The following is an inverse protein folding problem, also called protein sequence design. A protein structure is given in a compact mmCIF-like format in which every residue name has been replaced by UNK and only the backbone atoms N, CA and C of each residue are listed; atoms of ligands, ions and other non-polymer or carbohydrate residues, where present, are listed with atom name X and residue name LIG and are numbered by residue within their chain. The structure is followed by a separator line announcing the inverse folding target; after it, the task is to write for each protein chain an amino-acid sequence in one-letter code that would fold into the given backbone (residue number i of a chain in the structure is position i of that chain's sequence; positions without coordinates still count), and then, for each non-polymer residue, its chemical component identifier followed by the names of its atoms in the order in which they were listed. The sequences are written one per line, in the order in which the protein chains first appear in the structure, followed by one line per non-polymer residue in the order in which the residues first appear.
data_IF_940400401325
#
_entry.id   IF_940400401325
#
_cell.length_a   1.000
_cell.length_b   1.000
_cell.length_c   1.000
_cell.angle_alpha   90.00
_cell.angle_beta   90.00
_cell.angle_gamma   90.00
#
_symmetry.space_group_name_H-M   'P 1'
#
loop_
_entity.id
_entity.type
_entity.pdbx_description
1 polymer ?
#
# COMPACT_ATOMS: atom_id res chain seq x y z
N UNK A 1 17.35 -2.20 -12.53
CA UNK A 1 16.66 -1.09 -11.99
C UNK A 1 15.80 -0.86 -13.11
N UNK A 2 15.74 -0.76 -14.17
CA UNK A 2 14.76 -0.08 -15.54
C UNK A 2 13.67 -0.50 -15.14
N UNK A 3 13.33 -2.01 -15.22
CA UNK A 3 11.82 -3.21 -15.02
C UNK A 3 11.45 -2.45 -14.20
N UNK A 4 12.20 -2.39 -12.76
CA UNK A 4 11.12 -2.12 -11.27
C UNK A 4 10.78 -1.13 -11.63
N UNK A 5 11.31 0.15 -11.65
CA UNK A 5 10.42 1.42 -12.59
C UNK A 5 9.26 1.08 -13.26
N UNK A 6 9.60 0.67 -14.53
CA UNK A 6 8.46 0.58 -14.91
C UNK A 6 7.20 -0.07 -14.71
N UNK A 7 7.09 -1.30 -14.10
CA UNK A 7 6.48 -1.72 -12.76
C UNK A 7 5.72 -0.74 -12.14
N UNK A 8 6.34 -0.05 -11.34
CA UNK A 8 6.11 1.21 -10.00
C UNK A 8 5.19 1.94 -10.95
N UNK A 9 6.06 2.53 -12.20
CA UNK A 9 4.96 3.59 -12.99
C UNK A 9 3.80 3.34 -13.23
N UNK A 10 3.76 1.64 -13.92
CA UNK A 10 2.28 1.48 -14.54
C UNK A 10 1.62 0.96 -13.31
N UNK A 11 2.20 0.76 -11.98
CA UNK A 11 1.10 0.87 -11.00
C UNK A 11 0.54 2.03 -10.85
N UNK A 12 0.95 3.13 -10.48
CA UNK A 12 0.63 4.08 -9.97
C UNK A 12 0.03 4.75 -11.31
N UNK A 13 -0.12 4.78 -12.65
CA UNK A 13 -0.80 5.01 -13.81
C UNK A 13 -2.49 4.14 -13.67
N UNK A 14 -2.61 2.92 -13.27
CA UNK A 14 -3.34 2.46 -12.88
C UNK A 14 -4.19 2.78 -11.48
N UNK A 15 -3.48 3.17 -10.46
CA UNK A 15 -3.98 3.59 -9.18
C UNK A 15 -4.77 5.02 -9.43
N UNK A 16 -4.46 5.47 -10.15
CA UNK A 16 -4.75 7.08 -10.47
C UNK A 16 -5.61 7.11 -12.22
N UNK A 17 -6.42 5.95 -12.25
CA UNK A 17 -6.82 5.55 -13.38
C UNK A 17 -8.35 5.58 -13.33
N UNK A 18 -8.77 7.49 -14.32
CA UNK A 18 -10.88 7.51 -13.96
C UNK A 18 -10.93 6.53 -14.75
N UNK A 19 -10.55 6.15 -16.12
CA UNK A 19 -11.46 5.20 -16.77
C UNK A 19 -11.56 3.52 -16.43
N UNK A 20 -12.14 2.88 -16.72
CA UNK A 20 -11.94 1.29 -16.76
C UNK A 20 -11.07 1.28 -17.20
N UNK A 21 -10.46 0.50 -16.50
CA UNK A 21 -8.98 -0.53 -17.49
C UNK A 21 -9.24 -1.53 -18.50
N UNK A 22 -10.36 -2.29 -18.14
CA UNK A 22 -10.82 -3.09 -19.25
C UNK A 22 -11.91 -2.27 -20.46
N UNK A 23 -12.22 -1.18 -20.20
CA UNK A 23 -13.06 -0.44 -21.48
C UNK A 23 -11.32 -0.17 -22.34
N UNK A 24 -10.04 0.72 -21.73
CA UNK A 24 -9.23 1.14 -22.32
C UNK A 24 -8.28 -0.36 -23.24
N UNK A 25 -8.94 -1.61 -22.48
CA UNK A 25 -8.22 -2.71 -23.45
C UNK A 25 -8.81 -3.01 -24.58
N UNK A 26 -10.43 -3.11 -24.31
CA UNK A 26 -10.67 -3.04 -25.52
C UNK A 26 -10.92 -2.36 -26.63
N UNK A 27 -10.18 -1.13 -26.57
CA UNK A 27 -10.28 -0.29 -27.41
C UNK A 27 -8.71 -0.54 -27.92
N UNK A 28 -7.97 -1.15 -27.35
CA UNK A 28 -6.65 -1.20 -27.12
C UNK A 28 -5.59 -0.23 -26.90
N UNK A 29 -5.95 0.55 -26.14
CA UNK A 29 -5.78 2.00 -26.21
C UNK A 29 -4.81 2.01 -24.32
N UNK A 30 -4.59 0.67 -24.22
CA UNK A 30 -3.19 0.28 -22.66
C UNK A 30 -1.84 0.85 -23.05
N UNK A 31 -1.98 0.86 -24.39
CA UNK A 31 -0.44 1.58 -24.76
C UNK A 31 -0.08 3.32 -24.67
N UNK A 32 -1.13 3.77 -24.85
CA UNK A 32 -1.09 5.29 -25.15
C UNK A 32 -0.79 5.57 -23.40
N UNK A 33 -0.72 5.25 -22.87
CA UNK A 33 -1.39 5.53 -21.31
C UNK A 33 0.30 5.61 -20.71
N UNK A 34 0.62 6.51 -20.46
CA UNK A 34 1.95 7.26 -20.01
C UNK A 34 2.90 6.71 -19.01
N UNK A 35 3.40 5.64 -19.24
CA UNK A 35 4.41 4.33 -18.36
C UNK A 35 3.98 2.96 -18.83
N UNK A 36 2.97 2.70 -19.65
CA UNK A 36 2.70 1.98 -19.87
C UNK A 36 3.00 1.15 -21.44
N UNK A 37 3.58 1.07 -21.51
CA UNK A 37 4.66 0.18 -22.57
C UNK A 37 3.98 -1.53 -22.97
N UNK A 38 4.16 -1.95 -24.64
CA UNK A 38 3.47 -3.15 -25.33
C UNK A 38 3.61 -4.22 -23.78
N UNK A 39 5.05 -4.53 -23.66
CA UNK A 39 5.05 -5.22 -22.89
C UNK A 39 4.60 -5.20 -21.36
N UNK A 40 3.68 -4.53 -21.11
CA UNK A 40 3.20 -3.81 -19.82
C UNK A 40 1.61 -4.56 -19.67
N UNK A 41 1.01 -3.72 -21.11
CA UNK A 41 0.03 -3.86 -22.00
C UNK A 41 -0.65 -5.01 -21.92
N UNK A 42 0.54 -6.12 -22.63
CA UNK A 42 0.22 -7.68 -22.69
C UNK A 42 -0.26 -8.37 -21.29
N UNK A 43 0.89 -8.07 -19.98
CA UNK A 43 0.37 -8.34 -18.97
C UNK A 43 -0.79 -8.21 -18.29
N UNK A 44 -1.28 -6.66 -18.92
CA UNK A 44 -2.79 -6.20 -18.31
C UNK A 44 -3.57 -7.19 -18.76
N UNK A 45 -3.76 -7.29 -19.87
CA UNK A 45 -4.76 -8.05 -21.02
C UNK A 45 -4.76 -9.36 -20.61
N UNK A 46 -3.41 -10.02 -20.15
CA UNK A 46 -3.38 -11.50 -19.73
C UNK A 46 -3.72 -11.41 -18.06
N UNK A 47 -4.14 -10.42 -17.47
CA UNK A 47 -4.53 -10.56 -16.51
C UNK A 47 -6.16 -10.14 -16.09
N UNK A 48 -6.40 -9.73 -17.25
CA UNK A 48 -8.00 -9.44 -17.48
C UNK A 48 -8.38 -10.29 -17.99
N UNK A 49 -8.01 -11.46 -18.80
CA UNK A 49 -8.47 -12.43 -19.65
C UNK A 49 -8.88 -13.59 -18.19
N UNK A 50 -7.72 -13.80 -17.56
CA UNK A 50 -7.82 -15.68 -16.85
C UNK A 50 -7.62 -14.95 -15.65
N UNK A 51 -7.56 -13.62 -14.41
CA UNK A 51 -7.24 -13.22 -13.59
C UNK A 51 -6.16 -13.86 -12.94
N UNK A 52 -4.59 -14.08 -14.06
CA UNK A 52 -4.18 -14.51 -13.33
C UNK A 52 -2.30 -13.68 -14.22
N UNK A 53 -1.30 -13.54 -13.68
CA UNK A 53 -0.33 -13.23 -14.87
C UNK A 53 0.97 -14.39 -14.55
N UNK A 54 1.63 -14.92 -15.49
CA UNK A 54 2.90 -16.24 -15.44
C UNK A 54 3.84 -15.05 -15.22
N UNK A 55 4.16 -14.09 -15.23
CA UNK A 55 5.15 -13.69 -15.25
C UNK A 55 5.52 -13.02 -13.32
N UNK A 56 4.05 -12.72 -12.69
CA UNK A 56 4.41 -12.85 -11.39
C UNK A 56 4.04 -14.13 -10.80
N UNK A 57 3.57 -15.27 -11.09
CA UNK A 57 3.84 -16.75 -10.84
C UNK A 57 5.03 -17.28 -10.80
N UNK A 58 6.30 -16.57 -11.85
CA UNK A 58 7.31 -17.23 -12.30
C UNK A 58 8.01 -16.30 -10.82
N UNK A 59 7.98 -14.79 -11.17
CA UNK A 59 8.95 -14.54 -9.45
C UNK A 59 8.41 -14.39 -8.42
N UNK A 60 7.72 -15.35 -7.90
CA UNK A 60 6.97 -15.35 -6.49
C UNK A 60 7.37 -16.76 -6.36
N UNK A 61 7.55 -17.75 -7.26
CA UNK A 61 7.41 -18.83 -7.11
C UNK A 61 8.76 -19.09 -6.17
N UNK A 62 8.44 -19.98 -5.06
CA UNK A 62 9.19 -20.33 -3.81
C UNK A 62 8.99 -19.62 -2.81
N UNK A 63 8.52 -17.62 -2.95
CA UNK A 63 8.52 -17.19 -2.01
C UNK A 63 7.09 -17.25 -0.85
N UNK A 64 7.16 -17.46 -0.14
CA UNK A 64 5.94 -17.53 1.03
C UNK A 64 5.13 -15.84 1.13
N UNK A 65 4.07 -16.10 0.65
CA UNK A 65 3.13 -15.01 1.58
C UNK A 65 3.20 -14.07 2.03
N UNK A 66 3.64 -14.69 3.29
CA UNK A 66 3.44 -14.28 4.50
C UNK A 66 5.16 -13.45 4.45
N UNK A 67 5.66 -13.65 4.10
CA UNK A 67 6.89 -12.75 3.40
C UNK A 67 6.46 -11.51 2.54
N UNK A 68 6.01 -11.39 1.28
CA UNK A 68 5.53 -10.40 0.67
C UNK A 68 4.87 -9.38 1.27
N UNK A 69 3.63 -10.08 2.22
CA UNK A 69 3.06 -9.16 2.83
C UNK A 69 4.09 -8.56 3.78
N UNK A 70 4.96 -8.48 4.12
CA UNK A 70 5.44 -7.86 4.81
C UNK A 70 6.44 -7.00 4.30
N UNK A 71 6.06 -6.50 2.89
CA UNK A 71 6.46 -5.59 2.63
C UNK A 71 5.83 -4.20 2.48
N UNK A 72 4.45 -4.01 2.72
CA UNK A 72 4.13 -3.24 3.36
C UNK A 72 4.43 -2.53 5.04
N UNK A 73 5.42 -3.16 5.34
CA UNK A 73 5.81 -2.62 6.65
C UNK A 73 6.77 -1.10 6.22
N UNK A 74 6.64 -0.09 6.56
CA UNK A 74 7.61 0.71 6.54
C UNK A 74 9.02 0.35 7.13
N UNK A 75 9.65 1.36 6.31
CA UNK A 75 11.28 1.26 6.34
C UNK A 75 11.59 -0.45 5.90
N UNK A 76 10.89 -1.41 5.78
CA UNK A 76 11.17 -2.48 4.97
C UNK A 76 11.13 -2.71 3.88
N UNK A 77 12.52 -2.34 2.90
CA UNK A 77 12.26 -2.96 1.59
C UNK A 77 12.44 -4.26 1.20
N UNK A 78 12.46 -4.59 -0.22
CA UNK A 78 12.55 -5.52 -0.63
C UNK A 78 13.99 -6.67 -0.61
N UNK A 79 15.09 -5.41 -0.66
CA UNK A 79 16.54 -5.62 -0.40
C UNK A 79 16.64 -6.25 1.28
N UNK A 80 15.92 -5.35 1.81
CA UNK A 80 16.27 -5.96 3.60
C UNK A 80 15.63 -7.26 3.47
N UNK A 81 14.13 -7.02 3.52
CA UNK A 81 13.72 -8.63 3.68
C UNK A 81 14.18 -9.85 3.11
N UNK A 82 14.94 -9.84 1.84
CA UNK A 82 15.56 -10.83 1.14
C UNK A 82 16.93 -11.12 2.24
N UNK A 83 17.46 -10.22 2.24
CA UNK A 83 18.77 -10.69 2.87
C UNK A 83 18.01 -11.36 4.35
N UNK A 84 17.17 -10.67 5.09
CA UNK A 84 16.86 -11.56 6.19
C UNK A 84 16.35 -12.84 6.46
N UNK A 85 15.90 -12.98 5.26
CA UNK A 85 14.94 -14.41 4.61
C UNK A 85 16.50 -15.27 4.20
N UNK A 86 16.98 -14.47 3.59
CA UNK A 86 18.58 -15.66 2.73
C UNK A 86 19.49 -15.70 4.35
N UNK A 87 20.18 -14.53 4.97
CA UNK A 87 20.68 -15.13 6.06
C UNK A 87 20.26 -15.56 7.69
N UNK A 88 19.18 -15.15 7.74
CA UNK A 88 18.11 -15.79 8.88
C UNK A 88 17.17 -16.45 9.08
N UNK A 89 16.44 -16.91 7.49
CA UNK A 89 15.45 -17.79 7.52
C UNK A 89 14.20 -17.00 8.05
N UNK A 90 13.80 -15.78 7.80
CA UNK A 90 12.65 -14.92 8.20
C UNK A 90 11.60 -15.38 7.39
N UNK A 91 10.62 -15.86 7.60
CA UNK A 91 9.69 -16.36 6.74
C UNK A 91 8.08 -15.57 6.94
N UNK A 92 7.92 -15.29 7.89
CA UNK A 92 6.87 -14.56 8.88
C UNK A 92 7.02 -13.04 9.84
N UNK A 93 6.17 -12.53 9.93
CA UNK A 93 6.47 -11.37 10.67
C UNK A 93 7.21 -11.77 12.37
N UNK A 94 6.73 -13.35 13.42
CA UNK A 94 7.49 -13.34 14.25
C UNK A 94 8.91 -13.79 14.04
N UNK A 95 9.17 -14.62 13.14
CA UNK A 95 10.62 -14.61 13.01
C UNK A 95 10.95 -13.40 12.88
N UNK A 96 10.54 -12.05 12.27
CA UNK A 96 11.48 -10.92 12.11
C UNK A 96 11.31 -9.66 13.77
N UNK A 97 10.50 -10.18 14.36
CA UNK A 97 10.29 -10.21 15.59
C UNK A 97 11.37 -10.65 16.33
N UNK A 98 11.61 -12.06 16.01
CA UNK A 98 12.72 -12.54 16.90
C UNK A 98 14.45 -12.02 16.27
N UNK A 99 14.19 -11.94 15.09
CA UNK A 99 15.68 -11.52 14.88
C UNK A 99 16.15 -9.83 15.44
N UNK A 100 15.06 -9.39 15.33
CA UNK A 100 14.83 -7.80 15.81
C UNK A 100 15.39 -7.67 17.19
N UNK A 101 14.89 -8.57 17.93
CA UNK A 101 15.19 -8.57 19.77
C UNK A 101 16.39 -9.06 20.04
N UNK A 102 17.02 -10.33 19.08
CA UNK A 102 18.10 -10.65 19.89
C UNK A 102 19.64 -10.31 18.63
N UNK A 103 18.47 -8.86 18.14
CA UNK A 103 20.05 -8.00 17.51
C UNK A 103 20.81 -8.88 16.50
N UNK A 104 20.13 -10.49 15.66
CA UNK A 104 21.01 -10.40 14.65
C UNK A 104 20.37 -9.88 13.48
N UNK A 105 19.26 -9.11 13.65
CA UNK A 105 18.96 -7.84 12.34
C UNK A 105 20.24 -7.33 12.29
N UNK A 106 20.92 -6.66 13.22
CA UNK A 106 21.44 -5.76 13.56
C UNK A 106 22.91 -5.54 13.13
N UNK A 107 23.26 -7.42 13.06
CA UNK A 107 24.63 -8.00 12.98
C UNK A 107 25.07 -8.20 10.72
N UNK A 108 23.48 -7.66 10.25
CA UNK A 108 23.40 -7.80 8.58
C UNK A 108 24.50 -6.56 7.69
N UNK A 109 25.19 -7.13 6.58
CA UNK A 109 25.49 -5.55 6.09
C UNK A 109 24.43 -5.22 5.47
N UNK A 110 24.61 -3.54 5.98
CA UNK A 110 23.38 -2.34 5.70
C UNK A 110 22.45 -2.41 6.23
N UNK A 111 22.92 -2.99 7.76
CA UNK A 111 21.63 -2.87 8.74
C UNK A 111 22.31 -2.40 10.00
N UNK A 112 22.38 -1.65 10.23
CA UNK A 112 23.27 -0.80 11.07
C UNK A 112 21.77 -0.62 12.37
N UNK A 113 22.30 0.00 14.08
CA UNK A 113 21.35 -0.02 14.75
C UNK A 113 19.47 0.76 14.42
N UNK A 114 20.13 1.71 14.19
CA UNK A 114 18.96 2.67 13.44
C UNK A 114 18.01 2.76 12.43
N UNK A 115 18.91 1.63 11.35
CA UNK A 115 17.87 1.06 10.74
C UNK A 115 16.81 -0.10 11.18
N UNK A 116 17.70 -0.76 12.30
CA UNK A 116 16.71 -1.50 12.84
C UNK A 116 15.87 -1.49 13.62
N UNK A 117 15.99 0.05 14.40
CA UNK A 117 14.86 0.78 14.98
C UNK A 117 13.55 1.47 14.17
N UNK A 118 14.00 1.86 13.04
CA UNK A 118 13.31 2.11 12.24
C UNK A 118 12.48 0.95 11.43
N UNK A 119 12.39 0.13 11.35
CA UNK A 119 11.82 -1.39 10.74
C UNK A 119 11.43 -1.84 11.95
N UNK A 120 11.96 -1.71 13.23
CA UNK A 120 11.19 -2.12 14.67
C UNK A 120 9.81 -0.62 14.41
N UNK A 121 9.83 0.09 14.36
CA UNK A 121 8.70 1.22 14.55
C UNK A 121 7.98 1.23 13.46
N UNK A 122 8.30 0.79 12.30
CA UNK A 122 7.55 0.69 10.90
C UNK A 122 6.25 -0.66 11.33
N UNK A 123 7.21 -2.25 11.70
CA UNK A 123 6.63 -3.21 12.16
C UNK A 123 5.08 -2.97 13.37
N UNK A 124 5.57 -1.99 14.42
CA UNK A 124 4.70 -1.61 15.02
C UNK A 124 3.61 -0.77 14.78
N UNK A 125 3.74 -0.04 13.93
CA UNK A 125 2.55 0.29 13.24
C UNK A 125 2.19 -0.56 12.31
N UNK A 126 2.42 -1.06 11.76
CA UNK A 126 1.69 -1.92 10.82
C UNK A 126 1.03 -2.96 11.71
N UNK A 127 0.88 -3.14 12.67
CA UNK A 127 0.16 -4.27 13.69
C UNK A 127 -1.00 -3.52 14.17
N UNK A 128 -0.47 -1.94 14.78
CA UNK A 128 -1.22 -1.43 14.70
C UNK A 128 -2.10 -0.51 14.24
N UNK A 129 -2.17 -0.63 12.69
CA UNK A 129 -2.95 -0.78 11.80
C UNK A 129 -3.79 -1.84 11.66
N UNK A 130 -3.58 -2.73 11.81
CA UNK A 130 -3.86 -3.89 11.81
C UNK A 130 -5.14 -4.65 13.08
N UNK A 131 -4.88 -3.65 13.85
CA UNK A 131 -6.04 -3.81 14.86
C UNK A 131 -7.47 -2.94 14.43
N UNK A 132 -8.40 -3.28 15.31
CA UNK A 132 -9.81 -3.00 14.82
C UNK A 132 -9.63 -2.30 16.07
N UNK A 133 -10.65 -0.81 15.93
CA UNK A 133 -10.77 0.17 16.70
C UNK A 133 -11.98 0.18 17.69
N UNK A 134 -12.63 0.24 18.62
CA UNK A 134 -14.34 0.40 18.76
C UNK A 134 -14.48 1.85 18.28
N UNK A 135 -15.89 1.80 17.60
CA UNK A 135 -16.53 2.82 17.07
C UNK A 135 -16.33 3.95 17.86
N UNK A 136 -16.30 4.01 19.07
CA UNK A 136 -16.08 5.06 19.92
C UNK A 136 -14.89 5.87 19.86
N UNK A 137 -13.83 5.19 19.87
CA UNK A 137 -12.45 5.81 19.72
C UNK A 137 -12.41 6.26 18.65
N UNK A 138 -12.87 5.48 17.19
CA UNK A 138 -12.98 5.90 16.08
C UNK A 138 -13.52 7.03 15.56
N UNK A 139 -14.60 7.28 15.81
CA UNK A 139 -15.62 8.52 15.94
C UNK A 139 -15.27 9.77 16.49
N UNK A 140 -14.11 9.32 17.83
CA UNK A 140 -13.62 10.85 18.23
C UNK A 140 -12.31 11.47 17.22
N UNK A 141 -11.17 10.27 16.85
CA UNK A 141 -10.49 10.55 15.82
C UNK A 141 -10.68 11.12 14.72
N UNK A 142 -11.73 10.43 14.35
CA UNK A 142 -12.07 11.03 12.78
C UNK A 142 -12.77 12.28 13.06
N UNK A 143 -13.74 12.67 14.26
CA UNK A 143 -13.69 14.04 14.30
C UNK A 143 -12.95 15.10 14.54
N UNK A 144 -11.89 14.57 15.08
CA UNK A 144 -10.39 15.66 15.18
C UNK A 144 -10.03 15.93 13.56
N UNK A 145 -9.59 14.72 12.73
CA UNK A 145 -9.18 14.97 11.63
C UNK A 145 -10.01 15.97 10.60
N UNK A 146 -11.37 15.41 11.06
CA UNK A 146 -12.35 16.16 9.87
C UNK A 146 -12.23 17.62 10.34
N UNK A 147 -12.42 18.10 11.52
CA UNK A 147 -12.53 19.80 11.99
C UNK A 147 -10.69 19.83 11.67
N UNK A 148 -9.72 19.52 12.00
CA UNK A 148 -8.85 20.18 11.57
C UNK A 148 -8.23 20.23 10.02
N UNK A 149 -9.06 19.51 9.42
CA UNK A 149 -9.23 19.48 7.91
C UNK A 149 -9.79 20.73 7.16
N UNK A 150 -11.50 20.85 7.74
CA UNK A 150 -12.14 21.86 7.67
C UNK A 150 -11.56 23.52 7.85
N UNK A 151 -10.64 23.17 9.26
CA UNK A 151 -9.92 24.67 9.52
C UNK A 151 -8.66 24.96 8.63
N UNK A 152 -8.35 23.88 7.78
CA UNK A 152 -7.04 24.41 7.30
C UNK A 152 -7.12 24.14 5.19
N UNK A 153 -8.04 23.69 4.97
CA UNK A 153 -7.99 23.34 4.02
C UNK A 153 -9.47 24.16 2.94
N UNK A 154 -9.48 24.81 3.45
CA UNK A 154 -11.05 25.62 3.15
C UNK A 154 -12.14 24.94 2.92
N UNK A 155 -12.69 23.43 3.42
CA UNK A 155 -13.10 22.12 2.67
C UNK A 155 -14.61 22.33 3.70
N UNK A 156 -15.58 22.78 2.27
CA UNK A 156 -17.04 22.89 2.80
C UNK A 156 -17.51 21.81 3.35
N UNK A 157 -18.01 20.54 2.42
CA UNK A 157 -18.19 19.20 2.36
C UNK A 157 -17.36 18.31 2.82
N UNK A 158 -16.96 17.46 4.00
CA UNK A 158 -15.90 16.78 4.64
C UNK A 158 -17.14 15.61 5.51
N UNK A 159 -16.78 14.10 4.93
CA UNK A 159 -17.59 13.01 6.10
C UNK A 159 -16.84 12.35 6.26
N UNK A 160 -16.95 11.09 7.08
CA UNK A 160 -16.63 9.71 7.34
C UNK A 160 -17.83 9.15 6.22
N UNK A 161 -16.68 8.13 5.91
CA UNK A 161 -17.48 7.63 5.02
C UNK A 161 -17.13 5.98 5.40
N UNK A 162 -17.64 5.13 4.67
CA UNK A 162 -16.95 3.71 5.33
C UNK A 162 -17.73 2.75 6.43
N UNK A 163 -16.96 1.62 6.91
CA UNK A 163 -17.66 1.39 7.93
C UNK A 163 -17.93 2.06 9.22
N UNK A 164 -17.18 2.77 9.53
CA UNK A 164 -17.57 4.45 10.53
C UNK A 164 -18.59 5.17 10.04
N UNK A 165 -18.97 5.28 9.06
CA UNK A 165 -20.49 5.47 8.85
C UNK A 165 -21.62 4.87 8.95
N UNK A 166 -21.35 3.71 8.51
CA UNK A 166 -22.43 2.64 9.24
C UNK A 166 -22.12 2.00 10.55
N UNK A 167 -21.81 2.69 11.26
CA UNK A 167 -21.84 2.14 12.31
C UNK A 167 -21.18 1.07 12.90
N UNK A 168 -20.49 0.21 12.27
CA UNK A 168 -19.91 -0.92 13.00
C UNK A 168 -19.25 -0.72 14.13
N UNK A 169 -19.53 -1.89 14.58
CA UNK A 169 -18.99 -2.09 16.27
C UNK A 169 -17.88 -1.79 16.13
N UNK A 170 -16.75 -2.28 15.36
CA UNK A 170 -15.71 -2.40 15.37
C UNK A 170 -15.00 -1.29 14.04
N UNK A 171 -13.93 -0.87 13.72
CA UNK A 171 -13.52 -0.07 12.88
C UNK A 171 -12.31 -0.31 12.23
N UNK A 172 -11.92 -0.99 11.29
CA UNK A 172 -10.43 -1.05 10.97
C UNK A 172 -9.76 0.08 10.40
N UNK A 173 -10.06 1.14 9.60
CA UNK A 173 -9.59 2.47 8.79
C UNK A 173 -10.94 3.35 8.77
N UNK A 174 -10.42 4.75 8.70
CA UNK A 174 -11.30 5.97 8.74
C UNK A 174 -11.50 6.33 7.20
N UNK A 175 -12.52 5.98 6.77
CA UNK A 175 -12.65 6.51 5.41
C UNK A 175 -13.25 7.70 5.38
N UNK A 176 -12.58 8.97 4.64
CA UNK A 176 -12.93 10.24 4.75
C UNK A 176 -13.18 10.79 3.37
N UNK A 177 -14.66 11.19 3.45
CA UNK A 177 -15.11 12.26 1.71
C UNK A 177 -14.55 13.69 2.07
N UNK A 178 -14.48 13.78 1.04
CA UNK A 178 -14.61 15.00 0.86
C UNK A 178 -15.07 15.51 -0.60
N UNK A 179 -16.27 17.15 -0.96
CA UNK A 179 -16.18 17.36 -2.23
C UNK A 179 -15.10 18.45 -2.73
N UNK A 180 -14.93 18.27 -3.67
CA UNK A 180 -14.13 19.68 -4.10
C UNK A 180 -14.87 20.62 -5.02
N UNK A 181 -15.68 21.41 -4.79
CA UNK A 181 -16.44 22.54 -5.50
C UNK A 181 -16.00 23.44 -5.84
N UNK A 182 -14.65 23.80 -6.85
CA UNK A 182 -14.43 24.30 -7.73
C UNK A 182 -15.17 25.79 -8.33
N UNK A 183 -16.05 26.52 -7.54
CA UNK A 183 -16.68 27.50 -7.81
C UNK A 183 -16.11 28.30 -8.96
N UNK A 184 -16.63 28.43 -9.92
CA UNK A 184 -16.09 29.59 -11.17
C UNK A 184 -16.85 30.23 -11.58
N UNK A 185 -16.40 31.10 -10.57
CA UNK A 185 -17.74 33.04 -10.26
C UNK A 185 -16.34 33.41 -11.64
N UNK A 186 -17.72 33.23 -12.85
CA UNK A 186 -17.17 34.30 -13.78
C UNK A 186 -18.10 35.82 -13.33
N UNK A 187 -17.02 36.67 -13.75
CA UNK A 187 -17.05 37.84 -13.84
C UNK A 187 -16.96 38.27 -14.70
#
# INVERSE_FOLDING_TARGET
VFRIVAYRRAGRVLDDLVEDIEVLNKQGRLAELPGIGKAIAEKINEYLSTGKMKKYKEVTKGIPNTLLDMLDIQNLGPKTLALANKMLAVKNQKDLKKVIKNGSLAKLPQMGEKKVENIKKGLELYERAHERLSIAVAQKVAKEIIDYIKKNARIKDISSAGSLRRWKETIGDIDILHYFFLLRILF
#
